data_IF_629435443921
#
_entry.id   IF_629435443921
#
_cell.length_a   1.000
_cell.length_b   1.000
_cell.length_c   1.000
_cell.angle_alpha   90.00
_cell.angle_beta   90.00
_cell.angle_gamma   90.00
#
_symmetry.space_group_name_H-M   'P 1'
#
loop_
_entity.id
_entity.type
_entity.pdbx_description
1 polymer ?
#
# COMPACT_ATOMS: atom_id res chain seq x y z
N UNK A 1 -5.58 -5.36 34.78
CA UNK A 1 -5.81 -4.08 34.43
C UNK A 1 -5.94 -4.38 32.77
N UNK A 2 -6.27 -3.49 32.17
CA UNK A 2 -6.20 -3.43 30.68
C UNK A 2 -5.33 -3.00 29.65
N UNK A 3 -4.57 -3.35 29.23
CA UNK A 3 -3.92 -2.71 28.50
C UNK A 3 -4.02 -3.24 26.29
N UNK A 4 -3.20 -2.32 25.90
CA UNK A 4 -3.35 -2.29 24.94
C UNK A 4 -2.71 -1.02 23.61
N UNK A 5 -2.05 -0.77 22.60
CA UNK A 5 -2.28 -0.30 21.55
C UNK A 5 -2.55 0.09 20.22
N UNK A 6 -3.16 1.10 20.34
CA UNK A 6 -3.35 1.15 18.67
C UNK A 6 -2.04 1.61 17.61
N UNK A 7 -1.90 0.69 16.81
CA UNK A 7 -0.44 1.33 16.24
C UNK A 7 -0.34 1.68 14.89
N UNK A 8 -1.96 1.35 14.29
CA UNK A 8 -2.09 2.08 13.05
C UNK A 8 -3.83 2.16 12.80
N UNK A 9 -3.86 3.76 12.64
CA UNK A 9 -4.97 3.87 11.99
C UNK A 9 -5.09 5.04 10.61
N UNK A 10 -5.60 4.60 9.66
CA UNK A 10 -6.17 5.06 8.71
C UNK A 10 -7.68 5.54 7.57
N UNK A 11 -8.12 6.10 6.65
CA UNK A 11 -9.00 6.21 6.47
C UNK A 11 -9.79 4.89 6.25
N UNK A 12 -9.06 3.65 6.18
CA UNK A 12 -10.03 2.39 5.70
C UNK A 12 -10.04 1.52 6.84
N UNK A 13 -9.10 1.40 7.95
CA UNK A 13 -8.76 0.54 8.65
C UNK A 13 -7.96 1.50 9.95
N UNK A 14 -8.10 0.30 11.03
CA UNK A 14 -7.49 0.37 12.28
C UNK A 14 -6.84 -0.92 12.46
N UNK A 15 -5.36 -1.04 13.38
CA UNK A 15 -5.14 -2.02 13.84
C UNK A 15 -4.67 -1.80 14.98
N UNK A 16 -4.44 -2.67 16.15
CA UNK A 16 -3.77 -2.48 17.33
C UNK A 16 -3.87 -3.67 17.86
N UNK A 17 -3.85 -3.90 19.20
CA UNK A 17 -4.34 -5.06 20.24
C UNK A 17 -4.47 -4.81 21.67
N UNK A 18 -5.13 -5.56 22.42
CA UNK A 18 -5.58 -5.60 23.90
C UNK A 18 -5.88 -6.65 24.51
N UNK A 19 -5.30 -6.60 25.43
CA UNK A 19 -5.09 -7.26 26.73
C UNK A 19 -5.41 -6.90 27.78
N UNK A 20 -6.01 -7.80 28.85
CA UNK A 20 -6.70 -7.70 30.36
C UNK A 20 -6.13 -8.85 31.36
N UNK A 21 -5.68 -8.36 32.32
CA UNK A 21 -5.50 -9.56 33.24
C UNK A 21 -6.79 -9.65 34.52
N UNK A 22 -7.75 -9.52 33.44
CA UNK A 22 -8.90 -9.64 34.51
C UNK A 22 -10.07 -10.84 33.93
N UNK A 23 -9.92 -11.26 32.42
CA UNK A 23 -10.08 -12.27 31.77
C UNK A 23 -9.84 -12.56 30.04
N UNK A 24 -10.37 -13.34 29.29
CA UNK A 24 -9.91 -13.29 28.08
C UNK A 24 -11.12 -12.33 27.35
N UNK A 25 -9.98 -11.63 26.21
CA UNK A 25 -10.54 -10.72 25.66
C UNK A 25 -10.32 -11.02 24.41
N UNK A 26 -10.15 -12.43 24.06
CA UNK A 26 -10.41 -13.21 22.76
C UNK A 26 -11.59 -13.23 22.37
N UNK A 27 -12.11 -13.11 20.86
CA UNK A 27 -13.59 -13.13 20.35
C UNK A 27 -14.44 -11.94 21.03
N UNK A 28 -13.73 -10.74 21.64
CA UNK A 28 -14.66 -9.80 22.09
C UNK A 28 -14.70 -8.64 20.89
N UNK A 29 -15.92 -7.83 20.73
CA UNK A 29 -15.90 -6.73 19.80
C UNK A 29 -14.90 -5.44 20.45
N UNK A 30 -14.69 -5.15 19.80
CA UNK A 30 -13.73 -3.90 19.38
C UNK A 30 -14.91 -2.54 18.42
N UNK A 31 -14.81 -1.27 19.29
CA UNK A 31 -15.46 -0.35 18.17
C UNK A 31 -14.65 1.00 18.42
N UNK A 32 -14.52 1.46 17.53
CA UNK A 32 -13.55 2.60 16.88
C UNK A 32 -15.13 4.01 16.80
N UNK A 33 -14.34 4.81 17.55
CA UNK A 33 -15.45 6.54 17.86
C UNK A 33 -14.52 7.63 17.45
N UNK A 34 -15.36 8.18 16.96
CA UNK A 34 -14.97 9.84 16.17
C UNK A 34 -16.14 10.44 16.94
N UNK A 35 -15.48 10.88 18.47
CA UNK A 35 -16.39 11.85 19.26
C UNK A 35 -17.58 10.27 19.80
N UNK A 36 -18.69 10.90 19.39
CA UNK A 36 -19.92 10.15 19.90
C UNK A 36 -20.51 9.14 19.29
N UNK A 37 -19.80 9.25 17.38
CA UNK A 37 -20.13 8.50 16.29
C UNK A 37 -19.32 6.82 16.40
N UNK A 38 -19.69 5.83 16.30
CA UNK A 38 -19.49 4.95 15.73
C UNK A 38 -18.84 4.44 14.79
N UNK A 39 -17.46 4.43 14.11
CA UNK A 39 -16.98 5.00 12.39
C UNK A 39 -16.65 3.38 12.03
N UNK A 40 -16.74 2.05 13.14
CA UNK A 40 -16.28 0.88 12.51
C UNK A 40 -16.36 0.13 13.77
N UNK A 41 -15.67 -1.57 13.55
CA UNK A 41 -15.99 -2.71 14.70
C UNK A 41 -15.53 -3.52 13.75
N UNK A 42 -14.77 -4.27 15.21
CA UNK A 42 -13.78 -5.37 14.82
C UNK A 42 -13.95 -6.32 16.07
N UNK A 43 -13.31 -7.82 15.65
CA UNK A 43 -12.96 -8.72 16.64
C UNK A 43 -11.80 -8.90 17.27
N UNK A 44 -11.47 -9.39 18.31
CA UNK A 44 -9.94 -9.34 18.76
C UNK A 44 -9.91 -11.21 18.53
N UNK A 45 -8.34 -11.35 18.61
CA UNK A 45 -8.21 -12.71 18.15
C UNK A 45 -7.27 -12.86 17.49
N UNK A 46 -6.69 -11.72 16.53
CA UNK A 46 -5.29 -12.20 15.52
C UNK A 46 -4.36 -12.05 16.45
N UNK A 47 -3.61 -13.45 15.85
CA UNK A 47 -2.56 -13.97 16.44
C UNK A 47 -1.01 -13.14 16.50
N UNK A 48 -0.64 -12.88 17.24
CA UNK A 48 1.07 -11.96 17.75
C UNK A 48 1.93 -13.00 18.36
N UNK A 49 2.91 -13.06 17.39
CA UNK A 49 3.46 -13.86 17.85
C UNK A 49 4.58 -13.08 18.73
N UNK A 50 4.77 -11.61 18.80
CA UNK A 50 5.55 -10.64 19.40
C UNK A 50 4.95 -10.66 21.05
N UNK A 51 3.27 -10.64 21.24
CA UNK A 51 2.91 -10.65 22.32
C UNK A 51 3.30 -11.48 23.16
N UNK A 52 2.48 -12.83 22.09
CA UNK A 52 3.02 -14.22 23.21
C UNK A 52 4.64 -13.92 23.23
N UNK A 53 5.80 -13.96 22.80
CA UNK A 53 6.86 -13.68 23.10
C UNK A 53 7.29 -13.11 24.27
N UNK A 54 6.32 -12.20 24.50
CA UNK A 54 6.09 -11.48 25.72
C UNK A 54 6.04 -11.64 26.87
N UNK A 55 5.15 -13.13 27.12
CA UNK A 55 4.46 -13.82 27.72
C UNK A 55 3.12 -13.01 27.94
N UNK A 56 2.11 -12.66 27.18
CA UNK A 56 0.69 -12.26 27.07
C UNK A 56 -0.13 -13.30 26.29
N UNK A 57 -0.64 -14.02 27.45
CA UNK A 57 -1.61 -14.74 27.13
C UNK A 57 -1.16 -15.53 25.77
N UNK A 58 -2.12 -16.13 24.96
CA UNK A 58 -2.01 -16.68 24.31
C UNK A 58 -1.27 -16.36 22.88
N UNK A 59 -1.43 -14.88 22.48
CA UNK A 59 -0.84 -14.39 21.64
C UNK A 59 -2.05 -13.91 20.80
N UNK A 60 -3.44 -14.31 20.89
CA UNK A 60 -4.38 -13.79 20.84
C UNK A 60 -5.02 -12.43 20.58
N UNK A 61 -4.21 -11.27 21.06
CA UNK A 61 -4.51 -10.11 21.41
C UNK A 61 -5.08 -8.75 20.50
N UNK A 62 -4.62 -9.61 19.30
CA UNK A 62 -4.38 -8.57 18.10
C UNK A 62 -6.10 -8.27 17.41
N UNK A 63 -6.20 -7.52 16.71
CA UNK A 63 -7.61 -6.55 16.14
C UNK A 63 -7.42 -5.57 14.82
N UNK A 64 -7.59 -6.24 13.82
CA UNK A 64 -7.83 -5.48 12.50
C UNK A 64 -9.53 -5.20 11.97
N UNK A 65 -9.77 -3.99 11.90
CA UNK A 65 -10.62 -3.66 10.76
C UNK A 65 -11.25 -2.46 10.17
N UNK A 66 -12.05 -2.49 9.23
CA UNK A 66 -12.36 -1.22 9.26
C UNK A 66 -12.64 -0.54 9.49
N UNK A 67 -12.25 1.03 9.24
CA UNK A 67 -13.05 2.39 9.74
C UNK A 67 -14.01 3.21 8.43
N UNK A 68 -15.12 4.17 8.61
CA UNK A 68 -15.32 5.17 7.74
C UNK A 68 -15.49 6.19 8.76
N UNK A 69 -14.61 7.04 8.09
CA UNK A 69 -14.26 8.07 8.18
C UNK A 69 -14.56 9.69 7.42
N UNK A 70 -15.40 9.97 7.94
CA UNK A 70 -16.09 11.17 6.65
C UNK A 70 -15.26 12.59 6.27
N UNK A 71 -14.26 12.94 7.23
CA UNK A 71 -13.07 13.62 7.48
C UNK A 71 -11.98 13.19 7.21
N UNK A 72 -10.76 12.76 6.85
CA UNK A 72 -9.31 12.52 7.35
C UNK A 72 -8.73 13.24 8.32
N UNK A 73 -9.48 14.57 8.79
CA UNK A 73 -8.73 15.26 9.68
C UNK A 73 -9.14 14.66 11.26
N UNK A 74 -10.22 13.80 10.79
CA UNK A 74 -10.65 13.28 12.20
C UNK A 74 -9.77 11.79 12.56
N UNK A 75 -9.32 11.15 11.50
CA UNK A 75 -7.97 10.31 12.12
C UNK A 75 -7.18 10.23 13.18
N UNK A 76 -6.95 11.25 14.22
CA UNK A 76 -6.17 11.58 15.18
C UNK A 76 -6.97 11.70 16.24
N UNK A 77 -8.52 11.60 15.86
CA UNK A 77 -9.39 11.87 17.12
C UNK A 77 -9.88 10.31 17.48
N UNK A 78 -9.64 9.26 16.71
CA UNK A 78 -10.15 7.52 16.96
C UNK A 78 -9.45 7.24 17.71
N UNK A 79 -11.23 6.93 19.30
CA UNK A 79 -10.77 5.78 19.99
C UNK A 79 -10.86 4.78 19.99
N UNK A 80 -10.85 3.58 20.40
CA UNK A 80 -10.74 2.17 20.40
C UNK A 80 -11.52 2.16 21.73
N UNK A 81 -12.80 1.43 21.85
CA UNK A 81 -13.59 1.16 23.17
C UNK A 81 -13.77 -0.15 22.66
N UNK A 82 -13.21 -1.30 24.00
CA UNK A 82 -14.21 -2.56 23.96
C UNK A 82 -15.95 -2.84 24.17
N UNK A 83 -16.58 -3.54 23.50
CA UNK A 83 -17.76 -3.33 23.69
C UNK A 83 -18.30 -3.96 25.12
N UNK A 84 -19.32 -3.32 26.14
CA UNK A 84 -19.38 -3.37 26.70
C UNK A 84 -18.17 -2.80 28.07
N UNK A 85 -17.64 -1.97 27.81
CA UNK A 85 -16.34 -1.45 28.71
C UNK A 85 -16.35 0.32 28.57
N UNK A 86 -15.94 0.87 29.93
CA UNK A 86 -15.57 2.24 29.36
C UNK A 86 -14.16 2.32 29.46
N UNK A 87 -13.27 1.18 29.34
CA UNK A 87 -11.83 1.39 29.14
C UNK A 87 -11.93 1.88 27.57
N UNK A 88 -11.21 3.00 26.88
CA UNK A 88 -10.76 3.35 25.65
C UNK A 88 -9.11 3.15 25.63
N UNK A 89 -8.73 3.28 24.22
CA UNK A 89 -7.56 2.91 24.05
C UNK A 89 -7.11 4.37 23.14
N UNK A 90 -6.33 5.46 23.56
CA UNK A 90 -5.96 6.46 23.24
C UNK A 90 -4.95 6.32 22.32
N UNK A 91 -4.53 7.01 21.54
CA UNK A 91 -3.65 7.17 20.33
C UNK A 91 -2.59 7.64 20.89
N UNK A 92 -1.70 7.29 21.93
CA UNK A 92 -0.77 8.42 22.71
C UNK A 92 0.44 7.73 22.20
N UNK A 93 0.26 6.46 21.53
CA UNK A 93 1.92 6.16 20.84
C UNK A 93 1.58 5.64 19.36
N UNK A 94 0.50 5.80 18.76
CA UNK A 94 0.16 5.33 17.36
C UNK A 94 1.42 5.93 16.72
N UNK A 95 2.26 5.25 15.79
CA UNK A 95 3.32 5.67 14.52
C UNK A 95 1.74 5.98 13.70
N UNK A 96 2.09 7.11 13.43
CA UNK A 96 1.13 7.72 12.09
C UNK A 96 1.58 6.96 11.02
N UNK A 97 1.57 5.84 10.53
CA UNK A 97 1.83 4.84 9.27
C UNK A 97 1.46 5.58 8.10
N UNK A 98 2.35 5.53 7.58
CA UNK A 98 2.48 5.79 6.12
C UNK A 98 1.24 5.12 5.67
N UNK A 99 0.47 5.12 4.27
CA UNK A 99 -0.17 4.26 4.24
C UNK A 99 0.37 3.26 3.72
N UNK A 100 0.90 2.23 3.84
CA UNK A 100 1.02 1.11 3.95
C UNK A 100 -0.43 0.26 2.80
N UNK A 101 -0.37 0.68 2.25
CA UNK A 101 -1.45 0.74 0.98
C UNK A 101 -1.43 -0.99 1.22
N UNK A 102 -2.90 -1.46 1.35
CA UNK A 102 -3.42 -2.57 0.47
C UNK A 102 -2.84 -4.19 1.14
N UNK A 103 -2.83 -4.27 2.73
CA UNK A 103 -2.58 -5.76 2.42
C UNK A 103 -3.92 -6.71 2.11
N UNK A 104 -3.61 -7.25 1.21
CA UNK A 104 -4.98 -7.90 0.46
C UNK A 104 -5.12 -8.95 1.51
N UNK A 105 -5.87 -9.46 2.34
CA UNK A 105 -6.73 -10.54 2.54
C UNK A 105 -6.89 -11.58 1.64
N UNK A 106 -6.96 -12.72 1.15
CA UNK A 106 -7.53 -13.95 -0.28
C UNK A 106 -8.61 -12.87 -0.45
N UNK A 107 -9.61 -11.84 0.22
CA UNK A 107 -11.11 -11.34 0.14
C UNK A 107 -10.73 -10.60 -1.06
N UNK A 108 -9.55 -9.68 -1.29
CA UNK A 108 -9.28 -8.90 -2.13
C UNK A 108 -9.19 -9.40 -3.43
N UNK A 109 -8.47 -10.58 -3.76
CA UNK A 109 -8.44 -10.92 -4.90
C UNK A 109 -9.80 -11.64 -5.87
N UNK A 110 -10.65 -12.29 -4.67
CA UNK A 110 -11.64 -12.88 -5.03
C UNK A 110 -12.85 -11.58 -5.47
N UNK A 111 -12.52 -10.76 -4.99
CA UNK A 111 -13.36 -9.13 -5.27
C UNK A 111 -12.62 -8.52 -6.59
N UNK A 112 -11.56 -8.65 -6.71
CA UNK A 112 -11.43 -8.29 -9.01
C UNK A 112 -11.36 -8.79 -9.37
N UNK A 113 -11.10 -10.61 -9.32
CA UNK A 113 -11.90 -11.48 -9.79
C UNK A 113 -13.42 -11.62 -10.54
N UNK A 114 -14.13 -11.07 -9.39
CA UNK A 114 -15.54 -11.08 -9.52
C UNK A 114 -15.49 -9.73 -10.52
N UNK A 115 -15.04 -8.32 -10.06
CA UNK A 115 -15.06 -7.39 -10.78
C UNK A 115 -14.53 -7.22 -12.32
N UNK A 116 -13.92 -8.05 -12.78
CA UNK A 116 -13.12 -8.42 -13.78
C UNK A 116 -14.50 -9.10 -14.66
N UNK A 117 -14.57 -10.34 -13.80
CA UNK A 117 -15.57 -11.16 -14.68
C UNK A 117 -17.08 -10.50 -15.32
N UNK A 118 -17.42 -9.64 -14.59
CA UNK A 118 -18.62 -8.41 -14.47
C UNK A 118 -18.39 -7.23 -15.63
N UNK A 119 -17.33 -7.43 -16.15
CA UNK A 119 -16.85 -6.47 -17.03
C UNK A 119 -16.40 -5.32 -16.79
N UNK A 120 -16.27 -4.65 -15.32
CA UNK A 120 -16.11 -3.54 -14.89
C UNK A 120 -14.56 -3.19 -14.26
N UNK A 121 -13.55 -3.94 -14.81
CA UNK A 121 -12.00 -3.78 -15.30
C UNK A 121 -11.81 -4.52 -16.43
N UNK A 122 -10.75 -3.85 -17.12
CA UNK A 122 -9.73 -4.22 -18.38
C UNK A 122 -8.80 -5.70 -17.63
N UNK A 123 -8.81 -6.46 -18.46
CA UNK A 123 -7.26 -7.25 -18.33
C UNK A 123 -6.79 -6.93 -17.36
N UNK A 124 -5.71 -5.52 -18.28
CA UNK A 124 -5.00 -5.32 -17.74
C UNK A 124 -4.79 -4.01 -16.19
N UNK A 125 -5.78 -3.59 -15.76
CA UNK A 125 -6.48 -3.13 -15.20
C UNK A 125 -6.52 -4.12 -13.70
N UNK A 126 -7.28 -5.50 -13.91
CA UNK A 126 -7.48 -6.74 -13.16
C UNK A 126 -6.08 -7.37 -12.56
N UNK A 127 -4.89 -7.28 -13.76
CA UNK A 127 -3.42 -7.43 -13.31
C UNK A 127 -2.65 -6.38 -12.56
N UNK A 128 -2.79 -5.38 -12.93
CA UNK A 128 -2.56 -4.08 -12.36
C UNK A 128 -2.51 -4.42 -10.52
N UNK A 129 -3.73 -4.14 -10.33
CA UNK A 129 -4.08 -4.21 -8.99
C UNK A 129 -3.57 -5.33 -8.16
N UNK A 130 -3.85 -6.67 -9.02
CA UNK A 130 -3.28 -8.05 -8.39
C UNK A 130 -1.80 -7.72 -7.92
N UNK A 131 -0.97 -7.61 -9.19
CA UNK A 131 0.77 -7.67 -8.88
C UNK A 131 1.32 -6.52 -8.23
N UNK A 132 0.66 -5.26 -8.24
CA UNK A 132 1.00 -4.25 -7.24
C UNK A 132 1.28 -4.82 -6.01
N UNK A 133 -0.17 -5.10 -5.55
CA UNK A 133 -0.15 -5.86 -4.14
C UNK A 133 0.52 -6.99 -4.15
N UNK A 134 0.48 -7.98 -4.46
CA UNK A 134 1.45 -9.19 -4.21
C UNK A 134 3.04 -9.08 -4.41
N UNK A 135 3.13 -8.53 -5.37
CA UNK A 135 4.78 -8.97 -5.92
C UNK A 135 5.81 -7.23 -5.73
N UNK A 136 4.47 -6.09 -5.65
CA UNK A 136 4.86 -4.79 -5.52
C UNK A 136 5.89 -3.88 -6.07
N UNK A 137 5.64 -4.80 -7.73
CA UNK A 137 5.49 -4.12 -9.15
C UNK A 137 4.53 -4.60 -9.95
N UNK A 138 4.71 -4.02 -11.29
CA UNK A 138 3.62 -4.07 -12.30
C UNK A 138 4.39 -3.56 -13.62
N UNK A 139 4.36 -4.18 -14.50
CA UNK A 139 5.05 -3.47 -16.22
C UNK A 139 4.13 -3.51 -16.86
N UNK A 140 3.45 -2.50 -17.54
CA UNK A 140 2.95 -1.85 -18.49
C UNK A 140 3.32 -1.27 -19.97
N UNK A 141 2.86 -2.11 -21.27
CA UNK A 141 3.57 -1.59 -22.13
C UNK A 141 2.73 -0.65 -23.00
N UNK A 142 3.39 0.74 -23.30
CA UNK A 142 2.23 1.86 -23.53
C UNK A 142 2.23 1.73 -25.35
N UNK A 143 2.95 0.17 -25.85
CA UNK A 143 2.24 -0.47 -27.29
C UNK A 143 0.92 -0.77 -27.70
N UNK A 144 0.58 -0.10 -27.86
CA UNK A 144 -1.43 -1.08 -28.36
C UNK A 144 -0.71 -1.68 -29.38
N UNK A 145 -1.69 -3.02 -29.62
CA UNK A 145 -1.23 -4.03 -30.99
C UNK A 145 -1.99 -3.51 -32.06
N UNK A 146 -1.74 -3.26 -33.18
CA UNK A 146 -2.71 -2.60 -34.04
C UNK A 146 -3.89 -3.27 -34.21
N UNK A 147 -4.67 -2.61 -34.04
CA UNK A 147 -6.06 -2.29 -34.84
C UNK A 147 -6.07 -2.72 -36.18
N UNK A 148 -5.92 -3.56 -36.88
CA UNK A 148 -6.14 -3.55 -38.57
C UNK A 148 -5.85 -2.22 -39.08
N UNK A 149 -4.87 -1.77 -39.63
CA UNK A 149 -4.41 -1.08 -40.80
C UNK A 149 -3.95 0.32 -40.09
N UNK A 150 -3.82 0.74 -38.73
CA UNK A 150 -3.07 1.91 -38.29
C UNK A 150 -1.70 1.84 -37.73
N UNK A 151 -1.60 3.09 -37.58
CA UNK A 151 0.18 3.60 -37.01
C UNK A 151 0.05 2.90 -36.07
N UNK A 152 1.00 2.82 -35.15
CA UNK A 152 1.61 1.86 -33.75
C UNK A 152 1.82 3.47 -33.09
N UNK A 153 0.59 3.93 -32.58
CA UNK A 153 0.78 5.00 -31.61
C UNK A 153 1.27 4.53 -30.00
N UNK A 154 2.44 4.35 -29.55
CA UNK A 154 2.47 5.11 -27.95
C UNK A 154 1.36 5.41 -27.29
N UNK A 155 1.05 4.83 -26.26
CA UNK A 155 -0.23 5.64 -25.77
C UNK A 155 1.02 6.48 -24.86
N UNK A 156 0.46 7.61 -24.23
CA UNK A 156 1.05 8.69 -23.34
C UNK A 156 1.39 8.08 -22.02
N UNK A 157 2.84 7.96 -21.85
CA UNK A 157 3.56 7.45 -20.55
C UNK A 157 2.39 8.29 -19.39
N UNK A 158 2.45 9.71 -19.29
CA UNK A 158 1.54 10.58 -18.16
C UNK A 158 0.36 9.96 -18.23
N UNK A 159 -0.59 9.97 -19.12
CA UNK A 159 -2.26 9.70 -19.08
C UNK A 159 -2.18 8.06 -18.75
N UNK A 160 -1.42 7.13 -19.05
CA UNK A 160 -1.23 6.05 -18.77
C UNK A 160 -0.94 5.52 -17.72
N UNK A 161 0.04 5.95 -16.81
CA UNK A 161 0.46 6.44 -15.38
C UNK A 161 -1.05 7.06 -14.48
N UNK A 162 -1.61 7.89 -14.71
CA UNK A 162 -3.20 8.34 -14.25
C UNK A 162 -4.18 7.23 -14.20
N UNK A 163 -4.49 6.92 -15.38
CA UNK A 163 -5.27 5.58 -15.74
C UNK A 163 -5.90 5.10 -14.23
N UNK A 164 -4.38 4.50 -14.09
CA UNK A 164 -3.68 3.53 -13.24
C UNK A 164 -3.60 3.90 -11.72
N UNK A 165 -2.98 4.91 -11.50
CA UNK A 165 -2.68 5.29 -10.08
C UNK A 165 -4.13 6.11 -9.69
N UNK A 166 -5.21 6.71 -10.59
CA UNK A 166 -6.32 6.64 -10.17
C UNK A 166 -7.57 5.63 -9.80
N UNK A 167 -7.09 4.69 -10.56
CA UNK A 167 -7.19 3.36 -10.40
C UNK A 167 -7.17 2.41 -8.91
N UNK A 168 -6.10 3.13 -8.52
CA UNK A 168 -5.35 2.44 -7.27
C UNK A 168 -6.70 3.13 -6.06
N UNK A 169 -6.56 4.78 -6.50
CA UNK A 169 -6.58 5.28 -4.99
C UNK A 169 -8.92 5.51 -5.22
N UNK A 170 -8.95 4.57 -6.09
CA UNK A 170 -10.61 5.06 -6.51
C UNK A 170 -11.29 6.52 -6.48
N UNK A 171 -10.66 7.32 -7.15
CA UNK A 171 -10.74 8.91 -7.01
C UNK A 171 -9.63 9.48 -8.48
N UNK A 172 -10.68 10.54 -8.47
CA UNK A 172 -9.47 11.67 -9.47
C UNK A 172 -8.09 11.83 -8.46
N UNK A 173 -6.78 12.04 -8.83
CA UNK A 173 -5.69 12.66 -8.11
C UNK A 173 -4.95 13.59 -9.04
N UNK A 174 -3.89 14.21 -8.38
CA UNK A 174 -2.94 15.32 -8.96
C UNK A 174 -1.82 14.47 -9.08
N UNK A 175 -1.25 14.58 -10.56
CA UNK A 175 -0.18 13.27 -10.36
C UNK A 175 0.94 14.55 -10.80
N UNK A 176 1.97 14.66 -9.91
CA UNK A 176 3.06 15.56 -9.88
C UNK A 176 4.23 14.23 -11.02
N UNK A 177 4.88 14.91 -11.75
CA UNK A 177 5.78 14.53 -12.49
C UNK A 177 7.24 15.41 -12.15
N UNK A 178 8.07 14.01 -11.49
CA UNK A 178 9.52 14.76 -11.52
C UNK A 178 10.48 13.73 -11.92
N UNK A 179 11.22 14.88 -12.67
CA UNK A 179 12.24 14.43 -13.18
C UNK A 179 14.02 14.27 -12.73
N UNK A 180 14.38 13.05 -12.36
CA UNK A 180 15.35 12.61 -11.61
C UNK A 180 16.98 12.00 -12.84
N UNK A 181 17.82 12.16 -12.47
CA UNK A 181 18.86 11.17 -12.69
C UNK A 181 19.58 10.10 -11.82
N UNK A 182 18.93 9.39 -11.48
CA UNK A 182 18.59 8.38 -10.27
C UNK A 182 19.84 7.21 -10.27
N UNK A 183 21.08 7.47 -9.33
CA UNK A 183 21.75 6.19 -9.53
C UNK A 183 21.60 4.91 -8.50
N UNK A 184 20.45 5.39 -8.01
CA UNK A 184 20.01 4.35 -6.64
C UNK A 184 18.64 4.32 -6.58
N UNK A 185 18.09 3.60 -6.22
CA UNK A 185 16.36 3.26 -5.98
C UNK A 185 15.82 4.20 -4.82
N UNK A 186 16.77 4.13 -3.46
CA UNK A 186 16.18 5.29 -2.51
C UNK A 186 16.30 6.80 -3.18
N UNK A 187 16.66 6.99 -3.76
CA UNK A 187 16.75 8.41 -4.72
C UNK A 187 15.40 8.51 -5.35
N UNK A 188 14.94 7.58 -5.48
CA UNK A 188 13.09 7.66 -6.39
C UNK A 188 12.51 8.01 -5.15
N UNK A 189 12.17 7.27 -3.82
CA UNK A 189 11.57 7.81 -2.76
C UNK A 189 11.93 8.64 -2.08
N UNK A 190 13.04 9.45 -2.58
CA UNK A 190 13.67 10.72 -1.68
C UNK A 190 12.97 11.58 -2.72
N UNK A 191 12.72 11.64 -3.73
CA UNK A 191 12.83 12.44 -4.83
C UNK A 191 10.84 13.20 -4.86
N UNK A 192 9.83 11.67 -4.57
CA UNK A 192 8.81 11.64 -4.26
C UNK A 192 8.10 12.51 -3.00
N UNK A 193 9.53 12.20 -2.16
CA UNK A 193 8.53 13.06 -0.52
C UNK A 193 8.91 14.20 -0.54
N UNK A 194 10.34 14.86 -1.41
CA UNK A 194 11.07 16.08 -1.72
C UNK A 194 9.33 17.20 -1.68
N UNK A 195 9.01 16.58 -2.51
CA UNK A 195 7.48 17.66 -3.17
C UNK A 195 6.80 17.97 -2.01
N UNK A 196 6.44 17.51 -1.36
CA UNK A 196 5.83 17.60 -0.15
C UNK A 196 4.46 17.33 -0.10
N UNK A 197 3.10 16.76 0.77
CA UNK A 197 1.98 15.74 1.12
C UNK A 197 2.54 14.32 1.68
N UNK A 198 1.00 13.65 1.54
CA UNK A 198 1.21 12.43 1.77
C UNK A 198 1.66 11.18 0.50
N UNK A 199 2.36 11.29 -0.01
CA UNK A 199 1.92 10.60 -1.61
C UNK A 199 1.76 8.58 -1.39
N UNK A 200 1.41 8.40 -2.25
CA UNK A 200 1.48 7.05 -2.44
C UNK A 200 2.66 6.35 -2.51
N UNK A 201 2.49 4.99 -1.99
CA UNK A 201 3.82 4.11 -1.93
C UNK A 201 4.14 3.81 -3.36
N UNK A 202 2.86 3.52 -4.43
CA UNK A 202 3.09 2.88 -5.32
C UNK A 202 3.29 4.69 -6.37
N UNK A 203 4.15 4.51 -6.97
CA UNK A 203 5.07 5.36 -8.44
C UNK A 203 4.72 4.55 -9.39
N UNK A 204 4.78 5.84 -10.35
CA UNK A 204 4.95 4.97 -11.96
C UNK A 204 6.09 5.63 -12.70
N UNK A 205 6.78 4.73 -13.26
CA UNK A 205 8.67 5.05 -13.58
C UNK A 205 8.54 4.88 -15.43
N UNK A 206 9.68 6.14 -15.55
CA UNK A 206 9.34 5.87 -17.23
C UNK A 206 10.71 6.50 -17.25
N UNK A 207 11.59 5.83 -18.61
CA UNK A 207 12.50 6.71 -19.29
C UNK A 207 12.54 6.72 -21.05
N UNK A 208 12.88 7.87 -21.16
CA UNK A 208 13.36 7.76 -22.73
C UNK A 208 14.38 6.85 -22.92
N UNK A 209 15.28 6.68 -21.81
CA UNK A 209 16.29 5.29 -22.56
C UNK A 209 15.60 4.26 -21.97
N UNK A 210 16.21 3.01 -22.70
CA UNK A 210 16.14 1.38 -21.85
C UNK A 210 16.74 1.57 -20.48
N UNK A 211 15.92 1.36 -19.31
CA UNK A 211 16.84 1.08 -18.34
C UNK A 211 16.25 0.10 -17.20
N UNK A 212 17.09 -0.57 -16.72
CA UNK A 212 16.72 -2.09 -15.89
C UNK A 212 16.77 -1.66 -14.60
N UNK A 213 15.68 -2.04 -13.71
CA UNK A 213 15.70 -2.28 -12.74
C UNK A 213 15.53 -3.53 -11.81
N UNK A 214 16.22 -3.92 -10.80
CA UNK A 214 16.37 -5.49 -10.38
C UNK A 214 15.31 -5.45 -8.83
N UNK A 215 14.50 -5.85 -8.87
CA UNK A 215 13.19 -6.06 -7.84
C UNK A 215 13.16 -7.44 -6.80
N UNK A 216 13.07 -7.24 -5.85
CA UNK A 216 13.12 -8.39 -5.22
C UNK A 216 11.49 -8.28 -4.74
N UNK A 217 10.69 -9.05 -5.60
CA UNK A 217 9.20 -9.26 -5.74
C UNK A 217 8.40 -9.80 -4.12
N UNK A 218 7.16 -8.79 -3.47
CA UNK A 218 6.97 -9.22 -2.40
C UNK A 218 7.75 -8.54 -1.14
N UNK A 219 8.96 -8.12 -1.44
CA UNK A 219 10.08 -7.54 -0.37
C UNK A 219 9.19 -6.61 0.34
N UNK A 220 8.12 -5.54 -0.25
CA UNK A 220 7.39 -5.07 0.19
C UNK A 220 6.57 -5.31 1.65
N UNK A 221 6.61 -6.43 1.87
CA UNK A 221 5.31 -7.12 3.05
C UNK A 221 6.58 -7.36 3.57
N UNK A 222 7.74 -7.55 3.39
CA UNK A 222 9.16 -8.04 4.40
C UNK A 222 9.36 -6.69 5.46
N UNK A 223 9.10 -6.73 6.63
CA UNK A 223 9.69 -5.53 7.85
C UNK A 223 11.24 -5.76 8.07
N UNK A 224 11.57 -6.90 7.81
CA UNK A 224 13.35 -7.09 8.02
C UNK A 224 14.05 -7.00 6.67
N UNK A 225 14.00 -5.53 6.42
CA UNK A 225 14.92 -5.10 5.39
C UNK A 225 16.28 -5.68 5.25
N UNK A 226 16.42 -6.59 5.39
CA UNK A 226 17.95 -7.76 5.39
C UNK A 226 18.12 -8.98 4.80
N UNK A 227 17.81 -8.62 3.31
CA UNK A 227 17.88 -9.67 2.49
C UNK A 227 19.35 -8.81 1.41
N UNK A 228 19.52 -9.73 0.78
CA UNK A 228 20.87 -9.22 -0.63
C UNK A 228 19.70 -9.32 -1.58
N UNK A 229 20.22 -8.66 -2.55
CA UNK A 229 19.17 -8.64 -4.73
C UNK A 229 19.00 -10.60 -4.04
N UNK A 230 19.12 -11.49 -3.20
CA UNK A 230 18.94 -12.86 -3.77
C UNK A 230 17.45 -12.67 -4.60
N UNK A 231 17.37 -13.71 -5.71
CA UNK A 231 16.26 -13.79 -6.36
C UNK A 231 15.55 -12.59 -7.01
N UNK A 232 16.43 -11.35 -6.87
CA UNK A 232 15.76 -10.63 -7.76
C UNK A 232 15.02 -10.57 -9.52
N UNK A 233 14.11 -9.93 -9.67
CA UNK A 233 13.88 -9.67 -10.76
C UNK A 233 13.77 -8.44 -11.79
N UNK A 234 14.56 -9.09 -12.92
CA UNK A 234 14.79 -8.12 -14.00
C UNK A 234 13.87 -7.02 -14.63
N UNK A 235 13.64 -5.60 -14.08
CA UNK A 235 12.25 -5.07 -14.87
C UNK A 235 13.27 -3.93 -15.79
N UNK A 236 12.56 -3.91 -17.43
CA UNK A 236 12.46 -3.54 -17.97
C UNK A 236 12.19 -1.79 -18.28
N UNK A 237 12.52 -0.60 -17.81
CA UNK A 237 11.53 0.79 -18.71
C UNK A 237 12.36 0.61 -19.58
N UNK A 238 11.83 1.70 -20.29
CA UNK A 238 12.27 2.75 -21.93
C UNK A 238 10.91 3.56 -22.27
N UNK A 239 10.81 3.85 -23.38
CA UNK A 239 9.92 4.69 -23.94
C UNK A 239 8.91 4.14 -24.63
N UNK A 240 8.75 2.81 -24.53
CA UNK A 240 7.68 1.90 -24.34
C UNK A 240 7.10 0.86 -23.58
N UNK A 241 7.30 1.36 -22.33
CA UNK A 241 6.67 0.58 -21.25
C UNK A 241 6.69 1.37 -19.82
N UNK A 242 6.03 1.40 -19.01
CA UNK A 242 6.10 1.89 -17.80
C UNK A 242 5.96 1.06 -16.89
N UNK A 243 6.61 1.06 -15.41
CA UNK A 243 7.09 0.09 -14.11
C UNK A 243 5.86 0.55 -13.29
N UNK A 244 5.44 0.83 -12.54
CA UNK A 244 4.72 0.96 -11.24
C UNK A 244 5.41 -0.25 -10.59
N UNK A 245 5.82 0.49 -9.14
CA UNK A 245 6.60 0.30 -8.22
C UNK A 245 6.22 0.78 -7.01
N UNK A 246 5.95 -0.43 -5.95
CA UNK A 246 6.24 -0.10 -4.16
C UNK A 246 7.73 0.93 -4.18
N UNK A 247 7.76 2.08 -3.10
CA UNK A 247 8.65 2.46 -2.78
C UNK A 247 9.35 1.34 -1.61
N UNK A 248 8.13 0.21 -1.08
CA UNK A 248 8.77 0.03 0.27
C UNK A 248 9.40 -1.23 -0.36
N UNK A 249 9.61 -1.40 -1.54
CA UNK A 249 10.25 -2.76 -2.08
C UNK A 249 11.99 -2.77 -2.20
N UNK A 250 12.60 -3.73 -1.63
CA UNK A 250 14.15 -3.89 -2.17
C UNK A 250 14.17 -4.22 -3.67
N UNK A 251 14.80 -2.80 -4.14
CA UNK A 251 15.42 -2.69 -5.46
C UNK A 251 16.44 -1.57 -5.83
N UNK A 252 17.18 -2.20 -7.20
CA UNK A 252 18.54 -1.56 -7.41
C UNK A 252 18.34 -1.18 -8.61
N UNK A 253 18.61 -0.11 -9.21
CA UNK A 253 18.79 0.01 -11.05
C UNK A 253 19.70 -0.25 -11.54
N UNK A 254 20.24 -1.02 -12.42
CA UNK A 254 21.13 -2.00 -13.04
C UNK A 254 21.73 -1.18 -14.30
N UNK A 255 22.74 0.07 -13.50
CA UNK A 255 23.98 0.66 -14.04
C UNK A 255 24.42 1.58 -13.64
N UNK A 256 25.52 1.43 -14.61
CA UNK A 256 26.86 1.91 -14.04
C UNK A 256 27.20 3.65 -13.75
N UNK A 257 25.76 4.34 -14.74
CA UNK A 257 25.52 5.68 -14.76
C UNK A 257 24.13 6.59 -14.03
N UNK A 258 23.93 7.18 -13.72
CA UNK A 258 22.79 8.57 -13.61
C UNK A 258 21.85 8.16 -14.45
N UNK A 259 20.98 7.59 -14.29
CA UNK A 259 20.03 7.73 -15.89
C UNK A 259 18.79 8.46 -15.35
N UNK A 260 18.12 9.51 -16.70
CA UNK A 260 17.32 10.35 -16.48
C UNK A 260 15.89 9.49 -16.63
N UNK A 261 15.48 9.68 -15.51
CA UNK A 261 13.65 8.50 -15.07
C UNK A 261 12.66 9.89 -15.06
N UNK A 262 11.31 9.75 -14.97
CA UNK A 262 10.57 10.53 -14.94
C UNK A 262 10.13 9.40 -13.75
N UNK A 263 9.70 9.89 -12.88
CA UNK A 263 8.24 9.72 -12.10
C UNK A 263 7.45 10.28 -11.64
N UNK A 264 6.30 9.48 -11.78
CA UNK A 264 4.76 10.21 -11.65
C UNK A 264 4.04 9.31 -10.48
N UNK A 265 4.15 10.34 -9.63
CA UNK A 265 3.47 10.03 -8.30
C UNK A 265 2.40 10.57 -8.45
N UNK A 266 1.04 10.31 -7.09
CA UNK A 266 -0.30 10.47 -7.00
C UNK A 266 -0.30 11.10 -5.60
N UNK A 267 -1.29 12.29 -5.39
CA UNK A 267 -1.08 12.73 -4.02
C UNK A 267 -3.13 12.91 -3.35
#
# INVERSE_FOLDING_TARGET
MLRGAIELVNDERIDGWLYSDFGEVFDRTVLAFVDDQCVGSGRIGIVRDDLKAAGLADGRLGFSFPIAVDDPGDLPRVIVKLESSDFSLLQSSATKGRSDLFQAPAAALARLEWMRGRGMLSPAEAAFLKYVQQLGAFDHSLVQPKSTGGEVLAADPLRSARDFLELLLLRESELVETEISAACFDEIGMAVLAEGGEPLSIVALWSAAPVSIAIVEGSQNDRRRSGGFEGAIEYRLGPDRLLFVDLGVQARIETDKPTPLKIFSAY
#
